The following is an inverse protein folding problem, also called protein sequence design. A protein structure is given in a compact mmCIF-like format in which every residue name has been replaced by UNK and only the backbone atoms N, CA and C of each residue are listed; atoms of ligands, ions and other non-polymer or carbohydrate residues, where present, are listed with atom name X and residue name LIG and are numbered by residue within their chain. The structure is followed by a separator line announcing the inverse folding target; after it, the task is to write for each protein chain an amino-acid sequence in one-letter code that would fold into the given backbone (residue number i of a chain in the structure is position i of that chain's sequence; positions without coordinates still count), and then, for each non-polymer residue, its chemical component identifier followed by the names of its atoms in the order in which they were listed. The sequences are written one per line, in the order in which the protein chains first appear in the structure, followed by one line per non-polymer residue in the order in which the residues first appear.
data_IF_052011270057
#
_entry.id   IF_052011270057
#
_cell.length_a   1.000
_cell.length_b   1.000
_cell.length_c   1.000
_cell.angle_alpha   90.00
_cell.angle_beta   90.00
_cell.angle_gamma   90.00
#
_symmetry.space_group_name_H-M   'P 1'
#
loop_
_entity.id
_entity.type
_entity.pdbx_description
1 polymer ?
#
# COMPACT_ATOMS: atom_id res chain seq x y z
N UNK A 1 7.21 -2.09 0.98
CA UNK A 1 7.61 -0.87 0.88
C UNK A 1 7.68 -1.39 -0.81
N UNK A 2 7.53 -1.11 -1.67
CA UNK A 2 8.06 -1.73 -3.27
C UNK A 2 8.02 -0.66 -4.19
N UNK A 3 7.34 0.79 -3.45
CA UNK A 3 7.50 1.81 -4.14
C UNK A 3 8.64 2.66 -3.72
N UNK A 4 8.61 2.49 -2.10
CA UNK A 4 9.40 3.74 -1.14
C UNK A 4 8.79 4.23 -0.79
N UNK A 5 7.59 4.83 -0.98
CA UNK A 5 6.79 5.88 -0.46
C UNK A 5 6.72 6.17 1.36
N UNK A 6 7.23 5.01 1.94
CA UNK A 6 7.29 4.89 3.67
C UNK A 6 6.31 3.99 3.99
N UNK A 7 5.60 3.59 3.09
CA UNK A 7 3.99 2.56 3.57
C UNK A 7 4.70 1.44 3.19
N UNK A 8 4.61 0.33 4.60
CA UNK A 8 4.85 -1.03 4.49
C UNK A 8 3.21 -1.64 3.47
N UNK A 9 3.76 -2.40 2.39
CA UNK A 9 3.05 -2.95 1.50
C UNK A 9 1.73 -3.96 1.94
N UNK A 10 2.19 -4.32 3.44
CA UNK A 10 1.09 -4.56 4.46
C UNK A 10 0.12 -4.30 5.08
N UNK A 11 0.46 -2.73 4.95
CA UNK A 11 -0.63 -2.19 5.51
C UNK A 11 -1.10 -0.91 4.04
N UNK A 12 -0.83 -1.36 3.10
CA UNK A 12 -1.50 -0.60 2.29
C UNK A 12 -2.85 -1.32 0.94
N UNK A 13 -3.14 -2.46 2.01
CA UNK A 13 -4.15 -3.15 2.06
C UNK A 13 -5.38 -2.56 2.61
N UNK A 14 -6.50 -2.30 2.52
CA UNK A 14 -7.52 -1.99 2.90
C UNK A 14 -7.94 -2.36 4.20
N UNK A 15 -7.75 -2.18 5.72
CA UNK A 15 -7.90 -3.10 6.84
C UNK A 15 -7.32 -4.14 6.84
N UNK A 16 -7.31 -5.62 6.79
CA UNK A 16 -6.73 -6.72 7.42
C UNK A 16 -6.35 -7.28 5.92
N UNK A 17 -6.28 -6.49 4.84
CA UNK A 17 -5.98 -7.38 3.51
C UNK A 17 -4.48 -7.18 3.27
N UNK A 18 -3.65 -8.32 3.62
CA UNK A 18 -2.17 -8.40 2.82
C UNK A 18 -1.66 -8.68 1.45
N UNK A 19 -1.94 -7.73 0.70
CA UNK A 19 -1.89 -7.76 -0.86
C UNK A 19 -0.33 -8.85 -1.14
N UNK A 20 0.21 -8.71 -0.84
CA UNK A 20 1.43 -10.21 -0.78
C UNK A 20 0.66 -11.47 -0.09
N UNK A 21 -0.03 -11.60 0.36
CA UNK A 21 -0.42 -13.00 0.82
C UNK A 21 -1.16 -13.40 -0.68
N UNK A 22 -1.46 -15.03 0.34
CA UNK A 22 -2.13 -15.95 -0.81
C UNK A 22 -3.62 -16.54 -0.25
N UNK A 23 -4.32 -15.88 -0.23
CA UNK A 23 -5.82 -15.92 0.68
C UNK A 23 -6.17 -16.91 0.60
N UNK A 24 -6.86 -17.58 -0.65
CA UNK A 24 -7.63 -19.07 -0.96
C UNK A 24 -6.13 -20.17 -1.40
N UNK A 25 -4.77 -20.44 -1.18
CA UNK A 25 -3.75 -20.87 -1.74
C UNK A 25 -3.55 -21.25 -2.87
N UNK A 26 -3.85 -20.60 -3.90
CA UNK A 26 -4.36 -21.22 -5.08
C UNK A 26 -2.42 -21.05 -5.98
N UNK A 27 -1.61 -19.82 -5.14
CA UNK A 27 -0.47 -19.41 -5.23
C UNK A 27 -0.26 -18.14 -6.34
N UNK A 28 -1.33 -17.45 -6.46
CA UNK A 28 -1.77 -16.07 -7.07
C UNK A 28 -1.29 -14.99 -5.80
N UNK A 29 -0.87 -13.78 -6.20
CA UNK A 29 -0.72 -13.16 -4.72
C UNK A 29 -2.31 -12.51 -4.51
N UNK A 30 -2.75 -12.24 -3.49
CA UNK A 30 -4.11 -11.74 -3.50
C UNK A 30 -4.08 -10.04 -3.88
N UNK A 31 -3.48 -9.05 -4.60
CA UNK A 31 -3.78 -8.24 -5.04
C UNK A 31 -3.74 -8.63 -6.62
N UNK A 32 -3.40 -9.65 -7.04
CA UNK A 32 -3.36 -10.43 -8.33
C UNK A 32 -4.83 -11.23 -8.84
N UNK A 33 -5.17 -11.95 -8.00
CA UNK A 33 -6.29 -12.84 -7.42
C UNK A 33 -7.46 -11.98 -7.14
N UNK A 34 -8.57 -12.27 -8.33
CA UNK A 34 -9.78 -11.63 -8.47
C UNK A 34 -10.91 -13.14 -8.17
N UNK A 35 -10.72 -14.21 -7.99
CA UNK A 35 -11.40 -15.16 -7.59
C UNK A 35 -11.06 -16.14 -6.21
N UNK A 36 -12.22 -16.02 -5.63
CA UNK A 36 -11.80 -17.03 -4.38
C UNK A 36 -12.27 -18.47 -5.02
N UNK A 37 -11.06 -19.70 -5.44
CA UNK A 37 -10.94 -20.64 -5.84
C UNK A 37 -9.82 -21.71 -5.29
N UNK A 38 -9.05 -21.74 -4.66
CA UNK A 38 -7.82 -22.47 -4.10
C UNK A 38 -8.24 -23.24 -3.06
N UNK A 39 -7.51 -23.85 -1.87
CA UNK A 39 -7.70 -24.24 -1.25
C UNK A 39 -6.53 -24.33 0.01
N UNK A 40 -6.56 -23.81 1.08
CA UNK A 40 -5.05 -24.07 2.14
C UNK A 40 -4.99 -22.72 2.67
N UNK A 41 -5.17 -21.46 1.93
CA UNK A 41 -4.74 -20.09 2.28
C UNK A 41 -4.12 -19.51 3.42
N UNK A 42 -3.65 -18.62 3.28
CA UNK A 42 -3.23 -18.01 4.78
C UNK A 42 -4.03 -17.45 5.67
N UNK A 43 -5.41 -17.52 5.42
CA UNK A 43 -6.56 -17.32 6.46
C UNK A 43 -7.35 -15.88 6.42
N UNK A 44 -6.58 -15.29 5.45
CA UNK A 44 -6.93 -13.54 5.25
C UNK A 44 -8.30 -13.83 5.02
N UNK A 45 -9.47 -12.77 5.10
CA UNK A 45 -10.49 -12.67 4.20
C UNK A 45 -10.80 -11.41 3.25
N UNK A 46 -9.64 -11.53 2.63
CA UNK A 46 -9.58 -10.39 1.50
C UNK A 46 -10.75 -10.41 0.57
N UNK A 47 -11.16 -9.37 0.43
CA UNK A 47 -12.32 -8.75 -0.90
C UNK A 47 -11.92 -9.19 -2.29
N UNK A 48 -12.27 -9.96 -3.35
CA UNK A 48 -11.52 -10.46 -4.53
C UNK A 48 -12.70 -9.92 -5.29
N UNK A 49 -13.34 -8.51 -5.27
CA UNK A 49 -13.84 -7.50 -6.13
C UNK A 49 -13.45 -6.67 -6.92
N UNK A 50 -13.32 -7.15 -8.21
CA UNK A 50 -12.90 -6.46 -9.21
C UNK A 50 -14.00 -6.10 -10.34
N UNK A 51 -14.58 -4.90 -10.24
CA UNK A 51 -15.65 -3.49 -10.30
C UNK A 51 -15.34 -3.64 -11.94
N UNK A 52 -14.21 -2.75 -11.85
CA UNK A 52 -13.45 -2.08 -13.12
C UNK A 52 -12.61 -3.24 -14.14
N UNK A 53 -12.80 -4.26 -13.91
CA UNK A 53 -12.51 -5.65 -14.81
C UNK A 53 -10.35 -5.17 -15.12
N UNK A 54 -9.87 -4.78 -14.71
CA UNK A 54 -8.56 -4.65 -15.05
C UNK A 54 -7.59 -5.91 -14.19
N UNK A 55 -8.36 -6.88 -13.67
CA UNK A 55 -7.56 -7.19 -13.17
C UNK A 55 -6.83 -7.60 -11.52
N UNK A 56 -6.84 -6.24 -11.08
CA UNK A 56 -6.36 -6.02 -9.47
C UNK A 56 -7.76 -5.62 -8.71
N UNK A 57 -8.11 -6.49 -7.71
CA UNK A 57 -9.14 -6.11 -6.72
C UNK A 57 -9.21 -5.08 -6.11
N UNK A 58 -11.23 -4.22 -6.08
CA UNK A 58 -10.67 -2.72 -5.68
C UNK A 58 -9.99 -2.11 -4.55
N UNK A 59 -9.99 -3.28 -3.56
CA UNK A 59 -9.51 -3.20 -2.26
C UNK A 59 -7.88 -3.02 -1.97
N UNK A 60 -7.22 -3.33 -3.26
CA UNK A 60 -5.90 -3.13 -3.49
C UNK A 60 -5.50 -1.93 -4.82
N UNK A 61 -6.73 -1.40 -5.24
CA UNK A 61 -6.72 -0.27 -6.27
C UNK A 61 -7.46 0.81 -5.75
N UNK A 62 -7.47 1.45 -4.58
CA UNK A 62 -8.32 2.47 -4.28
C UNK A 62 -8.92 3.44 -5.17
N UNK A 63 -8.39 3.78 -6.00
CA UNK A 63 -8.38 5.03 -7.23
C UNK A 63 -9.01 4.43 -8.84
N UNK A 64 -8.26 3.04 -8.75
CA UNK A 64 -8.95 2.56 -9.99
C UNK A 64 -8.13 2.41 -10.93
N UNK A 65 -7.11 3.24 -11.25
CA UNK A 65 -6.72 3.76 -12.26
C UNK A 65 -5.42 2.28 -12.62
N UNK A 66 -5.25 1.00 -12.13
CA UNK A 66 -4.74 0.09 -12.58
C UNK A 66 -3.56 -0.23 -11.96
N UNK A 67 -2.89 0.42 -10.90
CA UNK A 67 -1.76 0.61 -10.53
C UNK A 67 -2.07 -0.19 -9.09
N UNK A 68 -1.79 -1.00 -8.20
CA UNK A 68 -1.94 -1.06 -6.91
C UNK A 68 -1.10 -0.55 -6.41
N UNK A 69 -2.40 -0.49 -4.84
CA UNK A 69 -1.60 1.05 -4.07
C UNK A 69 0.02 0.46 -3.48
N UNK A 70 -0.01 -0.61 -3.12
CA UNK A 70 1.89 -0.87 -3.01
C UNK A 70 2.61 -0.45 -3.90
N UNK A 71 1.92 0.15 -5.33
CA UNK A 71 3.31 0.30 -6.72
C UNK A 71 2.87 1.69 -6.68
N UNK A 72 2.01 2.05 -6.20
CA UNK A 72 1.44 3.61 -6.48
C UNK A 72 1.71 4.74 -5.66
N UNK A 73 2.17 5.82 -5.98
CA UNK A 73 2.65 6.83 -5.16
C UNK A 73 1.76 8.05 -4.57
N UNK A 74 0.04 7.91 -5.15
CA UNK A 74 -1.02 8.60 -5.03
C UNK A 74 -1.93 7.63 -4.92
N UNK A 75 -2.15 6.52 -4.22
CA UNK A 75 -3.05 5.59 -4.19
C UNK A 75 -4.77 5.82 -4.35
N UNK A 76 -4.93 6.97 -3.68
CA UNK A 76 -6.51 7.63 -3.98
C UNK A 76 -6.31 8.89 -4.76
N UNK A 77 -5.46 9.05 -6.00
CA UNK A 77 -5.31 10.02 -6.56
C UNK A 77 -5.80 11.18 -6.22
N UNK A 78 -5.96 12.17 -4.88
CA UNK A 78 -6.57 12.97 -4.60
C UNK A 78 -5.69 14.38 -4.84
N UNK A 79 -3.93 13.58 -5.21
CA UNK A 79 -3.36 14.57 -5.50
C UNK A 79 -2.48 15.59 -4.51
N UNK A 80 -2.18 14.92 -3.57
CA UNK A 80 -1.00 14.41 -2.35
C UNK A 80 -0.43 13.28 -2.57
N UNK A 81 0.84 13.01 -2.38
CA UNK A 81 1.26 11.62 -2.55
C UNK A 81 1.21 10.92 -1.35
N UNK A 82 1.28 9.63 -1.27
CA UNK A 82 1.42 8.39 -0.41
C UNK A 82 2.22 8.70 1.36
N UNK A 83 3.59 9.32 0.26
CA UNK A 83 4.56 9.64 1.43
C UNK A 83 3.83 10.95 2.35
N UNK A 84 3.49 11.54 1.46
CA UNK A 84 2.89 13.10 2.84
C UNK A 84 1.95 12.57 3.42
N UNK A 85 0.58 11.66 2.99
CA UNK A 85 -0.53 11.33 3.61
C UNK A 85 0.04 10.15 4.91
N UNK A 86 0.68 9.43 4.57
CA UNK A 86 1.16 8.22 5.29
C UNK A 86 2.23 9.04 6.56
N UNK A 87 2.14 10.69 6.51
CA UNK A 87 3.08 11.35 7.37
C UNK A 87 4.36 10.67 7.37
N UNK A 88 5.26 10.65 6.21
CA UNK A 88 6.16 10.42 6.63
C UNK A 88 7.31 11.78 5.29
N UNK A 89 6.91 12.53 4.39
CA UNK A 89 6.90 13.88 3.73
C UNK A 89 7.66 14.67 4.40
N UNK A 90 8.51 14.36 5.63
CA UNK A 90 9.94 14.77 6.14
C UNK A 90 11.04 13.86 5.66
N UNK A 91 10.36 13.00 5.08
CA UNK A 91 11.80 11.78 4.95
C UNK A 91 11.89 12.16 3.08
N UNK A 92 11.33 12.15 2.21
CA UNK A 92 11.22 12.53 1.13
C UNK A 92 11.50 14.34 1.23
N UNK A 93 12.89 14.20 0.94
CA UNK A 93 13.45 15.59 1.26
C UNK A 93 13.73 16.37 -0.37
N UNK A 94 13.34 15.42 -1.44
CA UNK A 94 13.65 16.05 -2.74
C UNK A 94 12.76 16.03 -3.47
N UNK A 95 11.27 15.43 -2.95
CA UNK A 95 9.71 15.65 -3.33
C UNK A 95 9.11 15.18 -4.15
N UNK A 96 9.30 13.60 -4.45
CA UNK A 96 9.65 13.08 -5.87
C UNK A 96 8.45 11.65 -5.06
N UNK A 97 7.81 11.83 -4.41
CA UNK A 97 7.05 10.50 -3.72
C UNK A 97 7.99 9.66 -2.91
N UNK A 98 9.08 9.42 -3.27
CA UNK A 98 9.97 8.30 -2.88
C UNK A 98 11.08 8.82 -2.11
N UNK A 99 11.11 7.64 -0.69
CA UNK A 99 12.14 8.32 0.01
C UNK A 99 13.30 6.92 -0.22
N UNK A 100 14.44 7.55 -1.05
CA UNK A 100 15.70 6.79 -1.22
C UNK A 100 16.59 7.20 -0.86
N UNK A 101 18.03 6.93 -1.19
CA UNK A 101 19.25 7.14 -1.31
C UNK A 101 19.79 8.30 -2.32
N UNK A 102 18.72 9.13 -2.53
CA UNK A 102 18.46 10.61 -3.15
C UNK A 102 17.80 11.55 -1.95
N UNK A 103 17.84 10.98 -0.73
CA UNK A 103 17.10 12.02 0.65
C UNK A 103 18.09 11.79 1.33
N UNK A 104 17.88 13.54 2.16
CA UNK A 104 18.87 13.57 2.96
C UNK A 104 18.36 13.29 4.49
N UNK A 105 19.04 11.73 4.76
CA UNK A 105 18.98 11.31 5.74
C UNK A 105 18.14 9.64 6.24
N UNK A 106 18.35 9.07 4.68
CA UNK A 106 17.66 7.86 4.31
C UNK A 106 18.86 6.71 4.70
N UNK A 107 18.47 5.79 5.46
CA UNK A 107 19.11 4.48 5.94
C UNK A 107 18.07 3.41 5.89
N UNK A 108 18.43 2.70 5.51
CA UNK A 108 18.10 0.99 5.32
C UNK A 108 19.09 -0.06 5.79
N UNK A 109 19.09 0.03 7.26
CA UNK A 109 20.10 -0.63 7.72
C UNK A 109 20.05 -2.05 8.01
N UNK A 110 18.57 -3.11 7.79
CA UNK A 110 18.48 -3.96 7.69
C UNK A 110 18.50 -4.77 6.01
N UNK A 111 18.13 -3.50 5.33
CA UNK A 111 17.96 -4.14 3.61
C UNK A 111 16.20 -4.60 3.59
N UNK A 112 16.06 -3.98 3.94
CA UNK A 112 14.25 -4.58 3.67
C UNK A 112 13.76 -3.83 2.80
N UNK A 113 13.97 -2.85 2.11
CA UNK A 113 13.65 -1.56 1.04
C UNK A 113 12.97 -0.47 1.88
N UNK A 114 12.55 -0.43 3.03
CA UNK A 114 12.22 0.30 3.39
C UNK A 114 12.85 1.50 4.53
N UNK A 115 12.74 3.09 4.26
CA UNK A 115 13.84 3.40 5.36
C UNK A 115 13.39 3.26 6.76
N UNK A 116 14.14 3.04 7.63
CA UNK A 116 14.49 2.84 9.05
C UNK A 116 13.69 3.71 9.87
N UNK A 117 13.74 4.93 9.41
CA UNK A 117 13.32 5.90 10.19
C UNK A 117 11.27 6.06 9.52
N UNK A 118 11.01 5.71 8.85
CA UNK A 118 9.70 5.39 8.20
C UNK A 118 8.78 4.68 9.33
N UNK A 119 9.93 3.25 9.36
CA UNK A 119 9.01 2.09 9.93
C UNK A 119 8.19 1.97 11.51
N UNK A 120 8.75 3.47 11.93
CA UNK A 120 8.11 4.07 13.84
C UNK A 120 7.17 4.85 13.35
N UNK A 121 6.69 5.32 12.35
CA UNK A 121 5.88 6.19 12.06
C UNK A 121 4.03 5.33 11.77
N UNK A 122 3.04 5.91 12.64
CA UNK A 122 1.88 5.29 12.24
C UNK A 122 0.98 6.31 11.24
N UNK A 123 0.51 5.75 10.40
CA UNK A 123 -0.62 5.90 9.40
C UNK A 123 -1.36 7.13 9.93
N UNK A 124 -1.45 8.05 9.27
CA UNK A 124 -2.35 9.48 9.77
C UNK A 124 -4.33 8.27 9.18
N UNK A 125 -5.12 9.01 10.26
CA UNK A 125 -6.78 8.74 9.33
C UNK A 125 -6.80 9.82 10.84
N UNK A 126 -7.20 11.08 9.58
CA UNK A 126 -7.55 12.82 10.26
C UNK A 126 -8.70 12.24 10.29
N UNK A 127 -10.18 12.14 9.51
CA UNK A 127 -11.54 11.60 9.88
C UNK A 127 -11.75 10.92 11.46
N UNK A 128 -11.16 9.31 11.65
CA UNK A 128 -11.41 8.55 12.14
C UNK A 128 -12.54 7.91 11.82
N UNK A 129 -12.51 7.63 10.48
CA UNK A 129 -13.67 6.49 9.75
C UNK A 129 -13.15 5.04 9.80
N UNK A 130 -11.26 4.74 9.86
CA UNK A 130 -10.69 3.53 9.86
C UNK A 130 -10.25 3.34 8.36
N UNK A 131 -10.27 4.30 7.65
CA UNK A 131 -9.58 4.65 6.13
C UNK A 131 -8.54 5.40 6.55
N UNK A 132 -7.00 5.10 6.81
CA UNK A 132 -5.97 5.64 6.46
C UNK A 132 -6.17 6.90 5.70
N UNK A 133 -5.40 7.95 5.52
CA UNK A 133 -5.23 9.39 4.72
C UNK A 133 -4.65 8.96 3.42
N UNK A 134 -4.07 8.47 3.10
CA UNK A 134 -3.23 7.74 1.97
C UNK A 134 -4.15 6.72 1.24
N UNK A 135 -4.98 6.34 1.55
CA UNK A 135 -6.43 6.09 0.79
C UNK A 135 -7.92 6.50 0.83
N UNK A 136 -7.56 7.11 1.21
CA UNK A 136 -8.96 8.28 1.87
C UNK A 136 -9.62 9.60 0.87
N UNK A 137 -10.28 9.57 -0.27
CA UNK A 137 -10.38 10.93 -0.78
C UNK A 137 -11.11 11.87 -0.39
N UNK A 138 -11.17 11.86 0.85
CA UNK A 138 -11.83 13.15 1.73
C UNK A 138 -11.02 13.97 2.61
#
# INVERSE_FOLDING_TARGET
DDDNDGIADVDEGSGLNDATGDADGDGIPNWLDTVDNGGSGDGSTTDYTDSNNDGIPDVYDTDGDGVANHLDLDSDNDGILDVDEGGNGALDTNGDGVIDANDAGFSDTDGNGQDDDSQAISEPDTDNDGVPDYLDLD
#
